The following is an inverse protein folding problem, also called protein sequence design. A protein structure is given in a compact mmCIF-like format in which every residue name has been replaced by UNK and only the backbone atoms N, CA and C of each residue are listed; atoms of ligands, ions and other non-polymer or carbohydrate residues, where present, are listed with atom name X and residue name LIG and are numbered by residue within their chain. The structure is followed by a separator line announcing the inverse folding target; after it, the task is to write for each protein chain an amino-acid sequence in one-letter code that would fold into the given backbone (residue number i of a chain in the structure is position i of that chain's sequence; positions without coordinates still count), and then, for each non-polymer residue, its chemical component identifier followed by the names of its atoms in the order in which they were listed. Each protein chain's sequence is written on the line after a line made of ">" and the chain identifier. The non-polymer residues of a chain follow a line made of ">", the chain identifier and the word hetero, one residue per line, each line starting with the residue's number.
data_IF_561268101234
#
_entry.id   IF_561268101234
#
_cell.length_a   1.000
_cell.length_b   1.000
_cell.length_c   1.000
_cell.angle_alpha   90.00
_cell.angle_beta   90.00
_cell.angle_gamma   90.00
#
_symmetry.space_group_name_H-M   'P 1'
#
loop_
_entity.id
_entity.type
_entity.pdbx_description
1 polymer ?
#
# COMPACT_ATOMS: atom_id res chain seq x y z
N UNK A 1 -10.30 25.49 -11.80
CA UNK A 1 -9.78 25.08 -12.38
C UNK A 1 -9.62 24.13 -13.44
N UNK A 2 -9.30 24.10 -14.97
CA UNK A 2 -9.21 23.08 -16.13
C UNK A 2 -8.80 21.74 -15.87
N UNK A 3 -9.24 20.68 -15.75
CA UNK A 3 -8.63 19.43 -15.38
C UNK A 3 -7.92 19.10 -16.45
N UNK A 4 -6.82 18.41 -16.66
CA UNK A 4 -5.61 18.09 -17.39
C UNK A 4 -5.77 16.29 -17.44
N UNK A 5 -5.76 16.40 -18.69
CA UNK A 5 -6.10 14.77 -19.12
C UNK A 5 -4.70 14.39 -19.46
N UNK A 6 -4.77 13.67 -18.44
CA UNK A 6 -3.24 12.79 -18.38
C UNK A 6 -3.01 11.16 -18.19
N UNK A 7 -1.75 10.20 -18.68
CA UNK A 7 -1.69 9.16 -17.96
C UNK A 7 -0.79 9.14 -16.77
N UNK A 8 -0.91 8.39 -15.78
CA UNK A 8 -0.30 8.21 -14.95
C UNK A 8 0.42 6.78 -15.11
N UNK A 9 1.94 6.70 -14.86
CA UNK A 9 2.60 5.83 -14.28
C UNK A 9 2.09 4.85 -13.40
N UNK A 10 2.28 3.39 -13.54
CA UNK A 10 1.86 2.58 -12.42
C UNK A 10 2.98 3.19 -11.52
N UNK A 11 2.34 2.40 -10.21
CA UNK A 11 3.23 2.49 -8.91
C UNK A 11 4.19 1.47 -9.02
N UNK A 12 5.26 1.38 -8.55
CA UNK A 12 6.15 0.24 -8.02
C UNK A 12 5.96 -0.34 -7.26
N UNK A 13 5.34 -1.28 -7.74
CA UNK A 13 5.14 -2.38 -5.97
C UNK A 13 6.16 -3.37 -5.87
N UNK A 14 6.30 -2.98 -4.48
CA UNK A 14 7.26 -3.85 -3.89
C UNK A 14 6.76 -4.66 -2.71
N UNK A 15 7.50 -5.92 -2.04
CA UNK A 15 6.87 -6.12 -1.09
C UNK A 15 7.33 -5.81 0.54
N UNK A 16 8.43 -4.79 0.83
CA UNK A 16 8.69 -4.11 1.26
C UNK A 16 8.92 -2.33 0.97
N UNK A 17 8.59 -1.80 1.74
CA UNK A 17 8.66 -0.15 1.50
C UNK A 17 10.07 -0.31 1.72
N UNK A 18 11.04 -0.63 2.32
CA UNK A 18 12.88 -0.76 2.15
C UNK A 18 13.32 -0.73 0.89
N UNK A 19 12.50 -2.24 0.04
CA UNK A 19 12.83 -2.07 -0.94
C UNK A 19 13.33 -0.90 -2.09
N UNK A 20 12.77 0.18 -1.93
CA UNK A 20 12.51 0.87 -2.83
C UNK A 20 13.67 2.08 -2.65
N UNK A 21 14.11 1.75 -1.26
CA UNK A 21 15.06 3.06 -1.21
C UNK A 21 16.62 2.43 -1.22
N UNK A 22 17.05 3.47 -2.37
CA UNK A 22 18.43 3.65 -2.87
C UNK A 22 19.25 4.30 -1.97
N UNK A 23 20.81 4.14 -2.49
CA UNK A 23 22.05 5.05 -1.70
C UNK A 23 22.87 5.32 -3.20
N UNK A 24 23.58 6.39 -2.95
CA UNK A 24 24.02 6.55 -4.23
C UNK A 24 25.85 6.63 -3.48
N UNK A 25 26.47 5.65 -4.50
CA UNK A 25 27.73 5.33 -3.82
C UNK A 25 28.50 6.18 -3.93
N UNK A 26 28.48 7.67 -4.11
CA UNK A 26 29.44 8.71 -4.91
C UNK A 26 29.38 9.78 -3.49
N UNK A 27 27.71 9.90 -3.06
CA UNK A 27 27.70 10.99 -1.58
C UNK A 27 26.50 10.32 -0.95
N UNK A 28 26.85 9.21 -0.95
CA UNK A 28 26.09 8.46 -0.10
C UNK A 28 24.66 9.05 0.98
N UNK A 29 24.11 9.45 -0.37
CA UNK A 29 22.65 10.17 -0.14
C UNK A 29 21.45 9.39 -0.42
N UNK A 30 20.42 9.12 0.49
CA UNK A 30 19.49 7.98 0.35
C UNK A 30 17.93 8.91 -0.87
N UNK A 31 17.74 7.75 -1.47
CA UNK A 31 16.67 8.49 -2.46
C UNK A 31 15.46 7.20 -2.56
N UNK A 32 14.45 7.73 -2.75
CA UNK A 32 13.28 6.65 -3.49
C UNK A 32 12.76 6.75 -4.43
N UNK A 33 13.23 8.00 -4.96
CA UNK A 33 12.92 8.31 -6.43
C UNK A 33 13.63 7.42 -7.82
N UNK A 34 13.12 7.20 -8.66
CA UNK A 34 13.61 6.07 -9.47
C UNK A 34 14.29 6.22 -10.33
N UNK A 35 15.12 7.67 -10.24
CA UNK A 35 15.57 8.00 -11.48
C UNK A 35 16.78 6.96 -11.80
N UNK A 36 17.36 7.92 -12.93
CA UNK A 36 18.72 7.17 -13.47
C UNK A 36 20.12 7.28 -12.69
N UNK A 37 19.90 8.89 -12.43
CA UNK A 37 20.43 9.73 -11.68
C UNK A 37 20.66 9.75 -10.67
N UNK A 38 21.86 10.31 -9.92
CA UNK A 38 21.44 10.80 -8.18
C UNK A 38 21.08 12.09 -8.25
N UNK A 39 20.06 12.72 -7.71
CA UNK A 39 19.16 14.01 -7.80
C UNK A 39 20.21 15.12 -6.94
N UNK A 40 21.28 14.69 -6.02
CA UNK A 40 22.43 15.58 -5.07
C UNK A 40 24.13 15.82 -6.18
N UNK A 41 23.92 14.24 -6.54
CA UNK A 41 25.36 14.73 -7.21
C UNK A 41 25.46 14.38 -9.01
N UNK A 42 24.21 14.12 -9.54
CA UNK A 42 24.29 13.67 -10.86
C UNK A 42 24.48 12.84 -11.25
N UNK A 43 25.66 11.63 -10.52
CA UNK A 43 26.08 10.42 -10.57
C UNK A 43 25.16 9.61 -11.06
N UNK A 44 25.08 8.48 -12.17
CA UNK A 44 24.87 6.84 -12.30
C UNK A 44 25.27 6.29 -11.47
N UNK A 45 25.01 6.66 -9.90
CA UNK A 45 25.44 5.29 -8.73
C UNK A 45 24.51 4.80 -8.03
N UNK A 46 23.10 4.71 -8.11
CA UNK A 46 22.19 4.51 -7.38
C UNK A 46 22.15 3.10 -7.27
N UNK A 47 22.67 2.87 -5.82
CA UNK A 47 22.09 1.51 -5.47
C UNK A 47 21.17 0.90 -4.13
N UNK A 48 20.33 0.17 -4.53
CA UNK A 48 19.73 -0.55 -3.61
C UNK A 48 19.97 -0.74 -2.50
N UNK A 49 19.30 -0.49 -1.14
CA UNK A 49 20.19 -0.57 0.52
C UNK A 49 20.15 -2.23 0.12
N UNK A 50 19.38 -2.86 0.00
CA UNK A 50 19.86 -4.45 0.18
C UNK A 50 20.68 -5.30 -0.36
N UNK A 51 21.20 -5.00 -1.75
CA UNK A 51 22.59 -5.17 -2.28
C UNK A 51 23.56 -4.12 -1.14
N UNK A 52 23.66 -3.02 -0.49
CA UNK A 52 24.89 -2.53 0.06
C UNK A 52 24.54 -3.66 1.22
N UNK A 53 23.35 -3.95 1.82
CA UNK A 53 23.56 -4.83 3.39
C UNK A 53 23.99 -6.04 3.01
N UNK A 54 23.89 -6.59 1.86
CA UNK A 54 24.18 -8.37 1.13
C UNK A 54 25.82 -7.83 1.00
N UNK A 55 26.77 -6.42 0.82
CA UNK A 55 27.65 -6.72 0.34
C UNK A 55 28.71 -6.47 1.60
N UNK A 56 27.74 -5.53 2.28
CA UNK A 56 28.76 -5.57 3.96
C UNK A 56 28.34 -7.15 5.13
N UNK A 57 27.12 -7.74 4.47
CA UNK A 57 27.03 -9.05 4.92
C UNK A 57 27.93 -10.16 4.77
N UNK A 58 28.45 -10.07 3.24
CA UNK A 58 29.43 -11.06 2.74
C UNK A 58 30.63 -10.35 3.12
N UNK A 59 31.25 -9.24 3.24
CA UNK A 59 32.97 -8.55 3.57
C UNK A 59 32.76 -8.87 5.10
N UNK A 60 31.81 -8.85 5.65
CA UNK A 60 32.11 -9.45 7.27
C UNK A 60 31.89 -10.81 7.58
N UNK A 61 31.52 -11.97 6.77
CA UNK A 61 31.46 -13.09 6.76
C UNK A 61 33.07 -13.44 5.56
N UNK A 62 33.42 -12.96 5.12
CA UNK A 62 35.08 -13.22 4.36
C UNK A 62 35.93 -12.71 5.46
N UNK A 63 35.86 -12.02 6.08
CA UNK A 63 36.61 -11.26 7.46
C UNK A 63 36.82 -12.75 8.28
N UNK A 64 35.76 -13.36 8.70
CA UNK A 64 35.57 -14.66 9.71
C UNK A 64 35.99 -15.86 9.24
N UNK A 65 36.20 -15.74 7.28
CA UNK A 65 37.02 -16.55 6.92
C UNK A 65 38.44 -16.57 6.74
N UNK A 66 39.16 -15.26 6.56
CA UNK A 66 40.59 -15.07 6.69
C UNK A 66 41.18 -14.96 8.01
N UNK A 67 40.18 -14.82 9.34
CA UNK A 67 40.81 -14.98 10.77
C UNK A 67 40.84 -16.32 10.82
N UNK A 68 39.98 -17.44 9.86
CA UNK A 68 40.16 -18.67 10.54
C UNK A 68 40.98 -19.56 9.32
N UNK A 69 41.65 -19.28 8.51
CA UNK A 69 42.76 -19.68 7.91
C UNK A 69 44.43 -19.01 8.22
N UNK A 70 43.79 -17.85 8.89
CA UNK A 70 45.03 -17.62 9.71
C UNK A 70 45.48 -18.10 10.98
N UNK A 71 44.33 -18.14 11.83
CA UNK A 71 44.70 -19.12 12.90
C UNK A 71 45.05 -20.73 12.62
N UNK A 72 44.49 -21.17 10.96
CA UNK A 72 44.96 -22.52 11.01
C UNK A 72 46.36 -22.65 10.74
N UNK A 73 46.72 -21.82 9.42
CA UNK A 73 48.48 -21.74 9.30
C UNK A 73 49.18 -21.32 10.63
N UNK A 74 48.87 -20.60 11.21
CA UNK A 74 49.84 -20.47 12.80
C UNK A 74 49.96 -21.70 13.50
N UNK A 75 48.58 -22.14 13.67
CA UNK A 75 48.65 -23.56 13.62
C UNK A 75 49.59 -24.95 13.75
N UNK A 76 49.36 -24.84 12.47
CA UNK A 76 50.33 -25.31 11.06
C UNK A 76 52.15 -25.41 11.61
N UNK A 77 52.58 -23.53 11.57
CA UNK A 77 53.19 -23.48 11.65
C UNK A 77 54.11 -23.53 12.95
N UNK A 78 53.35 -23.31 13.66
CA UNK A 78 54.14 -23.71 15.21
C UNK A 78 54.00 -25.16 15.95
N UNK A 79 53.52 -26.15 15.18
CA UNK A 79 53.18 -27.67 15.32
C UNK A 79 54.78 -28.00 15.44
N UNK A 80 54.79 -28.74 16.75
CA UNK A 80 56.32 -29.37 16.73
C UNK A 80 56.62 -30.95 16.39
N UNK A 81 55.80 -31.65 15.67
CA UNK A 81 55.81 -33.07 14.99
C UNK A 81 55.37 -33.03 13.51
N UNK A 82 54.98 -33.90 12.67
CA UNK A 82 54.65 -34.34 11.30
C UNK A 82 52.95 -35.13 11.66
N UNK A 83 52.94 -35.59 12.76
CA UNK A 83 51.49 -35.99 13.20
C UNK A 83 50.58 -34.74 13.79
N UNK A 84 51.35 -33.41 14.68
CA UNK A 84 50.73 -32.53 15.15
C UNK A 84 50.31 -31.37 13.87
N UNK A 85 51.07 -31.78 12.72
CA UNK A 85 50.83 -31.18 11.48
C UNK A 85 50.16 -31.23 10.83
N UNK A 86 49.93 -33.04 10.64
CA UNK A 86 48.76 -33.49 10.13
C UNK A 86 47.10 -33.24 10.55
N UNK A 87 47.07 -33.75 11.79
CA UNK A 87 46.06 -33.01 12.67
C UNK A 87 45.63 -31.69 13.00
N UNK A 88 46.40 -30.60 12.96
CA UNK A 88 45.53 -29.34 12.57
C UNK A 88 45.53 -28.82 11.15
N UNK A 89 46.25 -29.44 10.27
CA UNK A 89 45.48 -29.14 8.75
C UNK A 89 44.08 -29.22 9.00
N UNK A 90 44.13 -31.41 8.68
CA UNK A 90 42.64 -31.63 9.00
C UNK A 90 41.45 -31.18 9.61
N UNK A 91 41.78 -30.67 11.23
CA UNK A 91 41.06 -29.77 11.63
C UNK A 91 40.31 -28.44 10.93
N UNK A 92 41.91 -27.66 10.38
CA UNK A 92 41.62 -26.55 10.28
C UNK A 92 40.36 -26.80 8.82
N UNK A 93 40.94 -27.85 8.38
CA UNK A 93 39.83 -27.82 6.68
C UNK A 93 38.36 -28.60 7.07
N UNK A 94 38.32 -28.93 8.35
CA UNK A 94 36.80 -29.60 8.78
C UNK A 94 36.03 -28.20 9.46
N UNK A 95 37.18 -26.92 10.37
CA UNK A 95 36.40 -25.76 10.45
C UNK A 95 36.18 -25.05 9.33
N UNK A 96 36.80 -25.24 8.33
CA UNK A 96 37.09 -23.85 7.07
C UNK A 96 35.59 -24.60 6.20
N UNK A 97 35.27 -25.87 6.49
CA UNK A 97 34.09 -26.80 5.21
C UNK A 97 32.64 -26.03 6.27
N UNK A 98 33.07 -26.33 7.75
CA UNK A 98 31.51 -26.08 8.43
C UNK A 98 31.42 -24.31 8.52
N UNK A 99 32.40 -24.04 8.53
CA UNK A 99 32.27 -22.45 8.82
C UNK A 99 31.32 -22.12 6.93
N UNK A 100 31.98 -22.63 5.83
CA UNK A 100 31.19 -22.21 4.86
C UNK A 100 29.93 -22.51 4.73
N UNK A 101 29.36 -23.72 5.17
CA UNK A 101 28.17 -24.33 4.78
C UNK A 101 27.06 -23.51 6.06
N UNK A 102 27.47 -23.17 7.41
CA UNK A 102 27.35 -21.93 8.11
C UNK A 102 26.82 -20.88 7.06
N UNK A 103 28.01 -20.32 7.05
CA UNK A 103 27.87 -19.14 6.21
C UNK A 103 27.07 -18.98 5.17
N UNK A 104 26.35 -19.97 4.53
CA UNK A 104 25.38 -20.14 3.21
C UNK A 104 24.13 -20.07 4.00
N UNK A 105 23.90 -20.83 5.34
CA UNK A 105 23.08 -20.68 5.60
C UNK A 105 22.35 -19.29 6.65
N UNK A 106 23.28 -19.06 7.32
CA UNK A 106 23.35 -17.78 7.78
C UNK A 106 23.50 -16.48 7.34
N UNK A 107 23.67 -16.19 5.79
CA UNK A 107 23.27 -15.05 4.54
C UNK A 107 22.31 -14.62 4.53
N UNK A 108 21.27 -14.85 4.49
CA UNK A 108 20.09 -14.55 4.44
C UNK A 108 19.74 -13.35 6.18
N UNK A 109 20.36 -13.91 7.27
CA UNK A 109 19.72 -13.61 8.33
C UNK A 109 21.01 -12.55 8.30
N UNK A 110 21.94 -12.50 8.43
CA UNK A 110 23.30 -11.91 8.66
C UNK A 110 23.38 -10.54 7.28
N UNK A 111 22.23 -10.44 6.52
CA UNK A 111 21.70 -9.29 5.44
C UNK A 111 20.58 -8.56 6.41
N UNK A 112 19.58 -9.33 7.12
CA UNK A 112 18.76 -9.00 8.05
C UNK A 112 19.45 -7.86 8.86
N UNK A 113 20.31 -8.32 9.27
CA UNK A 113 20.73 -7.65 10.72
C UNK A 113 22.08 -6.35 10.44
N UNK A 114 22.51 -6.71 9.23
CA UNK A 114 23.06 -5.27 8.49
C UNK A 114 22.51 -4.49 8.29
N UNK A 115 21.35 -4.94 7.74
CA UNK A 115 20.40 -3.75 6.90
C UNK A 115 19.85 -2.98 8.39
N UNK A 116 19.34 -3.67 9.24
CA UNK A 116 19.08 -2.98 10.16
C UNK A 116 19.76 -2.16 11.31
N UNK A 117 21.07 -2.74 11.26
CA UNK A 117 22.21 -1.90 11.50
C UNK A 117 22.54 -0.18 11.00
N UNK A 118 22.47 -0.43 9.36
CA UNK A 118 22.42 0.48 8.10
C UNK A 118 21.26 1.91 8.36
N UNK A 119 20.13 1.17 8.80
CA UNK A 119 19.33 1.90 9.24
C UNK A 119 18.99 3.12 10.55
N UNK A 120 19.66 2.29 11.45
CA UNK A 120 20.28 2.80 12.50
C UNK A 120 21.16 3.80 12.36
N UNK A 121 22.18 3.39 12.28
CA UNK A 121 23.58 4.35 11.68
C UNK A 121 22.95 5.35 10.90
N UNK A 122 22.10 5.26 9.62
CA UNK A 122 22.45 6.12 8.21
C UNK A 122 20.61 7.04 8.63
N UNK A 123 19.66 6.50 10.06
CA UNK A 123 18.37 7.40 10.33
C UNK A 123 18.53 8.69 9.70
N UNK A 124 19.31 9.59 9.88
CA UNK A 124 19.64 11.33 9.85
C UNK A 124 19.31 11.49 8.39
N UNK A 125 20.58 10.73 7.87
CA UNK A 125 20.61 10.68 5.82
C UNK A 125 19.81 10.17 5.14
N UNK A 126 18.75 9.40 5.64
CA UNK A 126 17.90 8.48 5.16
C UNK A 126 16.55 9.91 5.27
N UNK A 127 16.10 10.23 6.52
CA UNK A 127 15.40 11.13 6.55
C UNK A 127 15.48 12.26 5.76
N UNK A 128 16.47 13.03 5.58
CA UNK A 128 17.03 14.13 4.73
C UNK A 128 17.02 14.00 3.14
N UNK A 129 16.78 12.70 3.21
CA UNK A 129 17.05 12.44 1.40
C UNK A 129 15.41 12.46 1.38
N UNK A 130 14.80 11.57 2.14
CA UNK A 130 13.16 11.49 2.02
C UNK A 130 12.59 13.16 1.90
N UNK A 131 13.05 14.10 2.68
CA UNK A 131 12.74 15.51 2.85
C UNK A 131 13.12 15.81 1.49
N UNK A 132 14.39 15.88 1.14
CA UNK A 132 14.45 16.33 -0.17
C UNK A 132 14.02 15.54 -1.79
N UNK A 133 13.50 14.26 -1.49
CA UNK A 133 12.62 14.03 -2.68
C UNK A 133 11.17 14.59 -2.60
N UNK A 134 10.86 15.10 -1.22
CA UNK A 134 9.61 15.75 -1.42
C UNK A 134 9.83 17.20 -2.09
N UNK A 135 10.93 17.79 -1.37
CA UNK A 135 10.72 19.06 -2.24
C UNK A 135 11.14 18.81 -3.71
N UNK A 136 11.63 18.25 -4.51
CA UNK A 136 12.12 17.49 -5.62
C UNK A 136 10.87 17.29 -6.63
N UNK A 137 9.54 16.78 -5.84
CA UNK A 137 8.57 16.27 -6.35
C UNK A 137 7.51 17.84 -6.41
N UNK A 138 7.64 18.43 -5.33
CA UNK A 138 6.66 19.41 -4.83
C UNK A 138 7.50 20.66 -5.91
N UNK A 139 8.53 20.95 -6.33
CA UNK A 139 9.04 21.34 -7.02
C UNK A 139 8.41 21.17 -9.08
N UNK A 140 8.39 20.48 -9.18
CA UNK A 140 7.53 20.13 -10.47
C UNK A 140 6.55 20.56 -11.16
N UNK A 141 6.77 21.08 -12.22
CA UNK A 141 5.67 21.74 -13.11
C UNK A 141 4.71 21.21 -13.66
N UNK A 142 4.66 19.76 -13.32
CA UNK A 142 3.92 18.70 -14.39
C UNK A 142 3.30 18.70 -12.99
N UNK A 143 1.80 19.04 -12.36
CA UNK A 143 1.12 18.26 -11.55
C UNK A 143 0.97 16.58 -11.15
N UNK A 144 0.80 15.83 -12.63
CA UNK A 144 0.48 14.31 -12.45
C UNK A 144 2.19 13.91 -11.82
N UNK A 145 3.27 14.75 -13.14
CA UNK A 145 4.59 14.14 -12.57
C UNK A 145 4.76 14.52 -10.75
N UNK A 146 4.17 15.32 -10.29
CA UNK A 146 4.32 15.48 -8.63
C UNK A 146 3.95 14.77 -8.05
N UNK A 147 2.54 13.83 -8.67
CA UNK A 147 1.86 13.22 -7.67
C UNK A 147 2.56 12.13 -8.05
N UNK A 148 2.95 11.76 -8.63
CA UNK A 148 3.94 10.24 -9.15
C UNK A 148 5.03 10.01 -8.07
N UNK A 149 6.00 11.23 -8.13
CA UNK A 149 7.25 11.49 -7.51
C UNK A 149 6.79 11.05 -5.68
N UNK A 150 5.79 11.83 -5.27
CA UNK A 150 4.83 12.19 -3.79
C UNK A 150 4.58 10.80 -4.00
N UNK A 151 3.98 10.08 -4.69
CA UNK A 151 3.20 8.55 -4.21
C UNK A 151 4.52 7.27 -4.46
N UNK A 152 5.34 7.70 -5.10
CA UNK A 152 7.12 6.97 -4.74
C UNK A 152 7.56 7.38 -3.12
N UNK A 153 7.52 8.59 -2.32
CA UNK A 153 7.56 8.70 -1.41
C UNK A 153 7.14 8.26 0.18
N UNK A 154 5.85 8.54 -0.36
CA UNK A 154 4.46 7.78 0.38
C UNK A 154 4.33 6.72 0.73
N UNK A 155 4.82 5.94 0.17
CA UNK A 155 5.41 4.73 0.89
C UNK A 155 5.80 4.35 1.80
N UNK A 156 7.18 5.53 1.87
CA UNK A 156 7.83 5.32 3.43
C UNK A 156 7.49 6.61 4.35
N UNK A 157 7.37 7.41 3.83
CA UNK A 157 6.66 8.20 5.00
C UNK A 157 5.23 8.25 4.79
N UNK A 158 4.73 8.05 5.89
CA UNK A 158 3.15 8.50 6.17
C UNK A 158 2.54 9.50 6.86
N UNK A 159 2.81 10.67 6.16
CA UNK A 159 2.41 11.99 7.35
C UNK A 159 0.93 12.38 6.03
N UNK A 160 -0.14 12.73 7.09
CA UNK A 160 -1.41 13.27 6.55
C UNK A 160 -1.25 14.67 5.76
N UNK A 161 -0.21 15.56 5.86
CA UNK A 161 0.19 16.51 4.99
C UNK A 161 0.80 16.07 3.57
N UNK A 162 1.55 15.64 3.54
CA UNK A 162 1.97 14.51 2.16
C UNK A 162 0.63 13.83 1.29
N UNK A 163 -0.38 13.27 2.17
CA UNK A 163 -1.41 12.66 1.58
C UNK A 163 -2.48 13.84 1.05
N UNK A 164 -2.52 14.54 2.07
CA UNK A 164 -3.63 16.22 1.79
C UNK A 164 -2.69 17.29 -0.04
N UNK A 165 -1.17 16.91 -0.02
CA UNK A 165 -0.68 17.61 -0.95
C UNK A 165 -1.52 16.62 -2.53
N UNK A 166 -1.10 14.88 -1.97
CA UNK A 166 -1.08 14.18 -3.45
C UNK A 166 -2.61 14.09 -3.48
N UNK A 167 -3.70 14.51 -2.70
CA UNK A 167 -5.00 14.92 -3.29
C UNK A 167 -5.46 15.87 -3.76
N UNK A 168 -4.51 16.86 -3.72
CA UNK A 168 -4.79 18.35 -4.14
C UNK A 168 -4.06 18.16 -5.09
N UNK A 169 -3.42 17.25 -5.47
CA UNK A 169 -2.79 17.09 -7.22
C UNK A 169 -3.46 16.37 -7.93
N UNK A 170 -4.24 15.19 -7.10
CA UNK A 170 -5.36 14.35 -7.98
C UNK A 170 -6.63 15.12 -8.74
N UNK A 171 -6.92 16.62 -7.69
CA UNK A 171 -8.29 17.16 -8.11
C UNK A 171 -8.01 18.22 -9.23
N UNK A 172 -6.50 18.76 -9.90
CA UNK A 172 -6.03 19.02 -10.79
C UNK A 172 -6.69 18.08 -12.14
N UNK A 173 -6.58 16.80 -11.97
CA UNK A 173 -6.24 15.95 -13.27
C UNK A 173 -7.74 15.45 -13.59
N UNK A 174 -7.63 15.00 -14.87
CA UNK A 174 -9.48 14.03 -15.01
C UNK A 174 -8.41 12.77 -15.08
N UNK A 175 -9.62 12.43 -13.83
CA UNK A 175 -9.51 10.98 -13.31
C UNK A 175 -10.54 9.59 -14.07
N UNK A 176 -9.96 8.71 -14.56
CA UNK A 176 -10.48 7.75 -15.40
C UNK A 176 -10.22 6.58 -14.63
N UNK A 177 -11.01 5.76 -15.22
CA UNK A 177 -10.90 4.09 -14.46
C UNK A 177 -9.87 3.68 -14.95
N UNK A 178 -8.96 3.48 -16.35
CA UNK A 178 -7.88 3.15 -16.61
C UNK A 178 -7.06 3.40 -15.71
N UNK A 179 -7.06 4.46 -15.01
CA UNK A 179 -5.36 5.07 -14.09
C UNK A 179 -5.18 4.06 -12.63
N UNK A 180 -3.91 3.85 -12.50
CA UNK A 180 -4.12 3.10 -11.28
C UNK A 180 -4.14 4.10 -10.11
N UNK A 181 -5.40 4.60 -9.37
CA UNK A 181 -5.80 5.22 -8.99
C UNK A 181 -5.42 3.95 -7.57
N UNK A 182 -5.72 5.44 -6.41
CA UNK A 182 -5.55 4.61 -4.92
C UNK A 182 -6.43 5.84 -3.81
N UNK A 183 -7.15 4.54 -2.85
CA UNK A 183 -7.85 5.47 -2.01
C UNK A 183 -6.91 5.03 -0.43
N UNK A 184 -7.39 3.59 0.07
CA UNK A 184 -6.58 3.74 1.28
C UNK A 184 -5.25 4.28 1.85
N UNK A 185 -4.24 4.48 1.14
CA UNK A 185 -2.93 5.32 1.67
C UNK A 185 -3.42 6.93 1.63
N UNK A 186 -5.07 7.29 0.74
CA UNK A 186 -4.65 8.41 1.14
C UNK A 186 -5.49 8.86 1.91
N UNK A 187 -6.35 7.93 2.62
CA UNK A 187 -7.37 8.41 3.43
C UNK A 187 -6.58 9.42 5.26
N UNK A 188 -7.07 10.45 5.22
CA UNK A 188 -6.40 11.26 6.49
C UNK A 188 -7.70 10.53 7.72
N UNK A 189 -6.87 11.39 8.74
CA UNK A 189 -7.33 11.03 9.81
C UNK A 189 -8.81 12.01 10.76
N UNK A 190 -8.45 13.13 10.14
CA UNK A 190 -9.50 14.49 10.08
C UNK A 190 -10.19 14.15 8.92
N UNK A 191 -11.38 15.17 8.98
CA UNK A 191 -12.21 15.36 7.90
C UNK A 191 -11.51 16.64 7.26
N UNK A 192 -11.47 16.17 5.66
CA UNK A 192 -10.77 17.15 4.76
C UNK A 192 -12.25 17.23 3.55
N UNK A 193 -12.38 18.38 3.37
CA UNK A 193 -13.60 18.45 2.15
C UNK A 193 -12.69 18.01 0.65
N UNK A 194 -11.60 18.08 0.47
CA UNK A 194 -10.68 17.74 -0.94
C UNK A 194 -10.92 16.17 -0.88
N UNK A 195 -10.49 15.40 0.45
CA UNK A 195 -10.65 13.84 0.46
C UNK A 195 -12.40 13.53 -0.10
N UNK A 196 -13.24 13.88 0.68
CA UNK A 196 -14.38 13.46 0.53
C UNK A 196 -14.94 14.05 -1.31
N UNK A 197 -14.65 15.09 -1.81
CA UNK A 197 -14.80 14.88 -3.25
C UNK A 197 -14.18 14.03 -3.77
N UNK A 198 -12.63 13.42 -3.79
CA UNK A 198 -11.92 12.56 -4.33
C UNK A 198 -12.75 11.38 -3.95
N UNK A 199 -13.20 10.81 -2.59
CA UNK A 199 -14.43 10.01 -2.56
C UNK A 199 -15.21 9.87 -3.36
N UNK A 200 -15.97 10.68 -4.12
CA UNK A 200 -17.08 10.95 -4.25
C UNK A 200 -17.28 10.71 -6.33
N UNK A 201 -15.83 11.19 -6.43
CA UNK A 201 -14.99 10.79 -8.17
C UNK A 201 -14.96 9.46 -8.33
N UNK A 202 -14.59 9.29 -7.23
CA UNK A 202 -14.11 7.70 -7.25
C UNK A 202 -15.31 6.56 -7.20
N UNK A 203 -16.26 7.09 -6.21
CA UNK A 203 -17.91 6.54 -6.39
C UNK A 203 -18.31 6.22 -7.85
N UNK A 204 -17.81 6.99 -8.51
CA UNK A 204 -18.42 7.50 -10.20
C UNK A 204 -17.64 6.40 -11.11
N UNK A 205 -16.55 5.98 -11.17
CA UNK A 205 -15.19 5.70 -11.92
C UNK A 205 -14.86 4.63 -11.43
N UNK A 206 -14.47 3.93 -9.90
CA UNK A 206 -13.53 3.24 -9.96
C UNK A 206 -14.14 2.92 -8.16
N UNK A 207 -15.70 2.12 -7.84
CA UNK A 207 -16.29 1.84 -6.95
C UNK A 207 -15.77 0.78 -5.91
N UNK A 208 -14.51 -0.09 -6.76
CA UNK A 208 -13.88 -0.75 -6.46
C UNK A 208 -12.45 -0.56 -5.34
N UNK A 209 -12.33 0.60 -5.69
CA UNK A 209 -11.46 1.11 -4.25
C UNK A 209 -11.77 1.52 -3.09
N UNK A 210 -13.43 1.59 -3.01
CA UNK A 210 -14.21 1.95 -2.00
C UNK A 210 -14.46 0.70 -1.28
N UNK A 211 -13.48 0.54 0.66
CA UNK A 211 -13.43 -0.22 1.05
C UNK A 211 -13.70 -0.30 2.12
N UNK A 212 -13.55 -0.78 3.33
CA UNK A 212 -13.90 -1.05 4.96
C UNK A 212 -13.58 0.50 5.50
N UNK A 213 -12.18 0.89 5.51
CA UNK A 213 -11.42 1.77 5.80
C UNK A 213 -12.48 3.05 5.12
N UNK A 214 -12.59 3.04 3.80
CA UNK A 214 -13.53 4.15 3.23
C UNK A 214 -14.69 4.25 4.03
N UNK A 215 -15.46 3.51 4.57
CA UNK A 215 -16.81 3.27 4.69
C UNK A 215 -16.93 3.72 6.01
N UNK A 216 -15.96 3.64 7.17
CA UNK A 216 -15.49 3.98 8.48
C UNK A 216 -15.23 5.81 8.27
N UNK A 217 -14.15 5.95 7.63
CA UNK A 217 -14.45 7.33 7.28
C UNK A 217 -15.46 8.31 7.27
N UNK A 218 -16.33 8.11 5.65
CA UNK A 218 -17.10 8.69 5.45
C UNK A 218 -18.59 8.58 6.35
N UNK A 219 -18.46 7.61 7.16
CA UNK A 219 -19.71 7.40 8.02
C UNK A 219 -19.22 8.25 9.14
N UNK A 220 -17.73 8.13 9.78
CA UNK A 220 -17.09 8.95 10.73
C UNK A 220 -17.69 10.47 10.64
N UNK A 221 -17.78 10.82 9.51
CA UNK A 221 -17.48 12.26 9.21
C UNK A 221 -18.44 12.73 8.24
N UNK A 222 -19.88 11.77 8.68
CA UNK A 222 -20.90 11.75 7.59
C UNK A 222 -21.99 13.34 7.39
N UNK A 223 -21.98 14.38 8.65
CA UNK A 223 -22.69 15.57 9.02
C UNK A 223 -21.70 16.19 8.14
N UNK A 224 -20.41 16.20 8.27
CA UNK A 224 -19.64 17.06 7.56
C UNK A 224 -19.51 16.78 6.51
N UNK A 225 -19.87 15.80 5.59
CA UNK A 225 -19.87 15.53 4.25
C UNK A 225 -21.10 15.93 3.19
N UNK A 226 -22.33 16.02 4.19
CA UNK A 226 -23.74 16.26 4.00
C UNK A 226 -23.68 17.77 3.71
N UNK A 227 -22.81 18.56 4.64
CA UNK A 227 -23.07 20.02 4.81
C UNK A 227 -22.30 20.81 3.77
N UNK A 228 -21.50 19.88 2.67
CA UNK A 228 -20.63 20.14 1.26
C UNK A 228 -21.49 19.85 0.10
N UNK A 229 -21.88 20.92 -0.75
CA UNK A 229 -22.40 21.21 -2.21
C UNK A 229 -22.77 19.57 -2.41
N UNK A 230 -21.89 19.08 -2.81
CA UNK A 230 -22.60 17.86 -3.33
C UNK A 230 -22.46 16.36 -2.68
N UNK A 231 -22.64 17.09 -1.25
CA UNK A 231 -22.56 15.82 0.16
C UNK A 231 -23.51 14.72 -0.49
N UNK A 232 -24.55 14.88 -0.40
CA UNK A 232 -25.69 13.82 -0.68
C UNK A 232 -25.12 12.80 -1.88
N UNK A 233 -24.97 13.49 -3.07
CA UNK A 233 -24.21 12.62 -4.06
C UNK A 233 -23.18 12.22 -4.09
N UNK A 234 -21.93 12.44 -3.17
CA UNK A 234 -20.98 11.41 -2.49
C UNK A 234 -21.24 10.63 -1.56
N UNK A 235 -22.24 10.53 -0.77
CA UNK A 235 -22.90 9.83 0.69
C UNK A 235 -23.70 8.70 -0.58
N UNK A 236 -24.23 8.96 -1.38
CA UNK A 236 -25.76 8.37 -2.10
C UNK A 236 -23.82 7.28 -3.25
N UNK A 237 -23.29 8.01 -3.57
CA UNK A 237 -22.30 7.35 -4.27
C UNK A 237 -21.72 6.03 -3.80
N UNK A 238 -21.28 6.67 -2.58
CA UNK A 238 -20.47 5.21 -1.36
C UNK A 238 -21.41 4.14 -1.14
N UNK A 239 -22.74 4.57 -0.81
CA UNK A 239 -23.88 4.04 -0.45
C UNK A 239 -23.52 2.82 -2.03
N UNK A 240 -23.91 3.46 -2.93
CA UNK A 240 -23.93 2.68 -4.37
C UNK A 240 -22.68 1.86 -4.63
N UNK A 241 -21.39 1.90 -3.91
CA UNK A 241 -20.21 1.16 -3.83
C UNK A 241 -20.25 -0.06 -2.60
N UNK A 242 -20.95 0.08 -1.86
CA UNK A 242 -20.88 -1.19 -1.02
C UNK A 242 -21.95 -2.01 -1.01
N UNK A 243 -23.37 -1.80 -2.16
CA UNK A 243 -23.94 -2.56 -2.77
C UNK A 243 -23.58 -3.79 -3.45
N UNK A 244 -22.39 -3.63 -4.00
CA UNK A 244 -21.38 -4.42 -4.74
C UNK A 244 -21.25 -5.63 -3.49
N UNK A 245 -20.87 -6.00 -2.55
CA UNK A 245 -20.44 -7.02 -1.71
C UNK A 245 -21.97 -7.22 -0.32
N UNK A 246 -22.33 -8.40 -0.35
CA UNK A 246 -23.45 -8.53 0.70
C UNK A 246 -22.84 -8.44 1.84
N UNK A 247 -21.35 -8.39 2.12
CA UNK A 247 -20.80 -8.71 3.74
C UNK A 247 -20.79 -6.94 4.06
N UNK A 248 -20.82 -6.09 3.32
CA UNK A 248 -20.80 -4.57 3.44
C UNK A 248 -21.90 -4.44 3.29
N UNK A 249 -22.89 -4.63 2.70
CA UNK A 249 -24.46 -4.12 2.96
C UNK A 249 -24.73 -4.75 3.88
N UNK A 250 -23.93 -6.10 4.91
CA UNK A 250 -24.45 -6.36 6.23
C UNK A 250 -23.78 -5.31 7.45
N UNK A 251 -22.80 -4.91 7.30
CA UNK A 251 -22.02 -4.63 8.07
C UNK A 251 -22.28 -2.79 7.93
N UNK A 252 -22.77 -2.37 6.81
CA UNK A 252 -23.18 -0.86 6.82
C UNK A 252 -24.25 -0.52 6.65
N UNK A 253 -25.42 -1.93 7.09
CA UNK A 253 -26.58 -1.94 7.43
C UNK A 253 -27.74 -0.08 7.33
N UNK A 254 -27.09 0.26 8.47
CA UNK A 254 -27.93 1.53 8.81
C UNK A 254 -27.29 2.83 7.97
N UNK A 255 -26.29 2.46 7.57
CA UNK A 255 -25.91 3.95 6.58
C UNK A 255 -26.25 3.60 5.48
N UNK A 256 -26.86 2.36 4.84
CA UNK A 256 -27.45 2.42 3.53
C UNK A 256 -28.77 2.37 3.85
N UNK A 257 -29.70 2.27 4.73
CA UNK A 257 -31.11 2.70 4.82
C UNK A 257 -31.17 4.21 4.55
N UNK A 258 -30.43 4.95 5.09
CA UNK A 258 -30.46 6.44 4.91
C UNK A 258 -30.40 6.89 3.49
N UNK A 259 -29.64 6.27 2.67
CA UNK A 259 -29.13 6.92 1.60
C UNK A 259 -29.93 5.68 0.13
N UNK A 260 -30.20 4.74 0.74
CA UNK A 260 -31.09 3.85 -0.71
C UNK A 260 -32.10 4.63 -1.10
N UNK A 261 -32.99 5.44 -1.08
CA UNK A 261 -33.78 6.45 -1.94
C UNK A 261 -33.00 7.07 -3.02
N UNK A 262 -31.71 7.20 -2.68
CA UNK A 262 -30.60 8.12 -3.74
C UNK A 262 -29.79 7.42 -4.76
N UNK A 263 -30.20 5.73 -4.37
CA UNK A 263 -29.60 5.12 -5.44
C UNK A 263 -29.91 4.58 -6.44
N UNK A 264 -29.08 4.77 -7.66
CA UNK A 264 -29.70 4.24 -9.04
C UNK A 264 -30.46 2.82 -9.17
N UNK A 265 -31.49 3.36 -10.27
CA UNK A 265 -32.68 1.78 -10.08
C UNK A 265 -31.68 0.47 -10.16
N UNK A 266 -30.61 0.77 -11.27
CA UNK A 266 -29.56 -0.93 -11.02
C UNK A 266 -28.98 -1.08 -9.70
N UNK A 267 -28.76 -0.12 -9.08
CA UNK A 267 -27.82 -0.48 -7.66
C UNK A 267 -28.60 -0.73 -6.69
N UNK A 268 -29.78 -0.16 -6.49
CA UNK A 268 -30.91 -0.15 -5.73
C UNK A 268 -31.39 -1.85 -5.82
N UNK A 269 -32.05 -1.85 -7.31
CA UNK A 269 -32.15 -3.52 -7.64
C UNK A 269 -31.35 -4.83 -6.81
N UNK A 270 -29.79 -4.46 -7.00
CA UNK A 270 -29.16 -5.04 -6.62
C UNK A 270 -29.12 -5.69 -4.98
N UNK A 271 -29.43 -4.19 -4.44
CA UNK A 271 -29.37 -3.77 -2.57
C UNK A 271 -30.76 -4.58 -2.20
N UNK A 272 -31.96 -4.46 -3.62
CA UNK A 272 -33.22 -5.15 -2.87
C UNK A 272 -33.00 -6.68 -3.05
N UNK A 273 -32.14 -7.24 -3.97
CA UNK A 273 -32.07 -8.52 -4.29
C UNK A 273 -31.19 -9.16 -3.15
N UNK A 274 -29.84 -8.70 -2.57
CA UNK A 274 -29.44 -9.21 -1.46
C UNK A 274 -30.16 -9.47 -0.14
N UNK A 275 -30.83 -8.39 0.19
CA UNK A 275 -32.06 -8.26 1.34
C UNK A 275 -33.18 -9.47 1.18
N UNK A 276 -33.47 -9.55 0.47
CA UNK A 276 -34.96 -10.31 0.03
C UNK A 276 -34.58 -11.50 -0.07
N UNK A 277 -33.27 -12.00 -0.94
CA UNK A 277 -32.44 -13.40 -0.52
C UNK A 277 -32.12 -14.14 0.78
N UNK A 278 -32.20 -12.93 1.55
CA UNK A 278 -31.43 -13.48 2.77
C UNK A 278 -32.43 -12.86 3.89
N UNK A 279 -33.42 -13.12 4.25
CA UNK A 279 -34.28 -13.04 4.99
C UNK A 279 -34.20 -13.01 6.67
N UNK A 280 -32.88 -14.16 7.11
CA UNK A 280 -32.70 -14.62 8.16
C UNK A 280 -31.69 -13.70 8.85
N UNK A 281 -30.83 -12.72 8.16
CA UNK A 281 -29.82 -11.80 8.22
C UNK A 281 -30.65 -10.93 8.79
N UNK A 282 -29.93 -10.33 9.90
CA UNK A 282 -30.00 -8.61 11.31
C UNK A 282 -29.80 -7.91 10.09
N UNK A 283 -30.60 -7.30 9.27
CA UNK A 283 -30.76 -6.28 8.36
C UNK A 283 -30.94 -4.92 9.10
N UNK A 284 -31.87 -4.95 10.45
CA UNK A 284 -31.67 -3.15 10.97
C UNK A 284 -33.06 -2.34 10.17
N UNK A 285 -33.00 -1.72 10.28
CA UNK A 285 -33.62 -0.51 9.41
C UNK A 285 -33.58 -0.87 7.38
N UNK A 286 -32.85 -1.45 7.39
CA UNK A 286 -32.64 -1.36 5.96
C UNK A 286 -33.42 -2.24 5.30
N UNK A 287 -34.22 -3.29 6.26
CA UNK A 287 -35.11 -4.23 5.17
C UNK A 287 -36.57 -3.06 5.22
N UNK A 288 -36.98 -2.84 6.24
CA UNK A 288 -38.02 -2.09 6.27
C UNK A 288 -38.18 -0.75 5.25
N UNK A 289 -37.04 -0.27 5.54
CA UNK A 289 -36.40 0.99 3.76
C UNK A 289 -36.41 0.66 2.98
N UNK A 290 -36.30 -0.79 2.55
CA UNK A 290 -35.69 -1.28 1.14
C UNK A 290 -37.22 -1.94 0.85
N UNK A 291 -38.12 -2.27 1.12
CA UNK A 291 -39.79 -2.89 0.45
C UNK A 291 -40.47 -1.59 0.97
N UNK A 292 -39.93 -0.39 1.38
CA UNK A 292 -41.01 0.87 1.53
C UNK A 292 -40.76 1.67 0.20
N UNK A 293 -39.28 1.43 -0.44
CA UNK A 293 -38.64 2.10 -1.79
C UNK A 293 -39.37 1.23 -3.26
N UNK A 294 -39.65 -0.02 -2.68
CA UNK A 294 -39.61 -0.88 -3.83
C UNK A 294 -41.34 -0.84 -4.18
N UNK A 295 -42.13 -0.76 -2.88
CA UNK A 295 -43.73 -0.21 -2.75
C UNK A 295 -43.81 1.05 -3.80
N UNK A 296 -43.11 2.18 -3.23
CA UNK A 296 -43.12 3.51 -3.72
C UNK A 296 -42.95 3.35 -5.17
N UNK A 297 -42.00 3.13 -5.38
CA UNK A 297 -40.90 3.72 -6.67
C UNK A 297 -40.82 2.22 -7.97
N UNK A 298 -41.12 1.35 -7.37
CA UNK A 298 -40.48 0.20 -8.36
C UNK A 298 -41.25 -1.12 -8.31
N UNK A 299 -42.48 -0.81 -7.69
CA UNK A 299 -43.39 -2.38 -7.48
C UNK A 299 -44.18 -3.18 -8.77
N UNK A 300 -44.09 -2.04 -9.54
CA UNK A 300 -44.57 -2.15 -11.06
C UNK A 300 -43.28 -2.17 -12.56
N UNK A 301 -42.66 -2.52 -11.90
CA UNK A 301 -41.16 -2.42 -12.41
C UNK A 301 -40.94 -3.96 -12.95
N UNK A 302 -40.80 -4.21 -14.37
CA UNK A 302 -40.60 -5.56 -14.83
C UNK A 302 -39.69 -6.44 -14.00
N UNK A 303 -38.39 -5.55 -13.59
CA UNK A 303 -37.01 -5.82 -13.68
C UNK A 303 -36.63 -6.52 -11.69
N UNK A 304 -37.83 -6.06 -11.06
CA UNK A 304 -38.02 -6.32 -9.86
C UNK A 304 -38.98 -7.73 -9.90
N UNK A 305 -39.79 -8.14 -10.50
CA UNK A 305 -40.56 -9.09 -10.75
C UNK A 305 -40.34 -10.43 -10.80
N UNK A 306 -38.62 -10.25 -11.47
CA UNK A 306 -38.02 -11.29 -12.08
C UNK A 306 -37.80 -12.04 -10.37
N UNK A 307 -37.62 -11.53 -9.35
CA UNK A 307 -36.60 -11.70 -8.32
C UNK A 307 -37.65 -12.88 -7.48
N UNK A 308 -37.45 -14.25 -8.30
CA UNK A 308 -37.39 -15.56 -7.54
C UNK A 308 -36.60 -15.52 -6.02
N UNK A 309 -37.76 -15.84 -4.86
CA UNK A 309 -37.20 -16.23 -3.59
C UNK A 309 -36.54 -17.89 -4.03
N UNK A 310 -35.16 -17.73 -4.03
CA UNK A 310 -34.96 -19.24 -3.49
C UNK A 310 -35.78 -20.01 -2.67
N UNK A 311 -36.85 -20.71 -3.20
CA UNK A 311 -37.13 -21.85 -2.22
C UNK A 311 -36.55 -22.25 -1.59
N UNK A 312 -36.71 -22.69 -0.13
CA UNK A 312 -36.20 -23.57 1.20
C UNK A 312 -35.80 -24.79 0.84
N UNK A 313 -35.15 -25.46 0.63
CA UNK A 313 -35.10 -27.05 0.15
C UNK A 313 -34.38 -27.33 1.70
N UNK A 314 -35.87 -27.29 2.36
CA UNK A 314 -36.06 -28.13 3.39
C UNK A 314 -36.60 -28.64 3.19
N UNK A 315 -37.45 -29.41 2.41
CA UNK A 315 -37.84 -31.16 2.72
C UNK A 315 -36.74 -32.21 2.93
N UNK A 316 -36.51 -32.75 3.94
CA UNK A 316 -36.69 -33.46 4.49
C UNK A 316 -36.52 -33.46 6.22
#
# INVERSE_FOLDING_TARGET
>A
MKKKNIVLRPPIKTKYAYEKLRCCKNCHNYTVLMEENCTTCGKPALLPVQELALRAAKRSLSNDLLLTLLLTLIAVAFSPTFQFIAISAVSGAALMTLLLFVRRKALPSRTSIELSKMFVRDRDRIANGLVRNLDIAAAQENEARSYELMREVAVIIRNDHIRKLQILLLQSLVLRKDMDLELEPLLLEDFDPELASYIGELAKIKRELIKDRTFQYVIKYEQQITAMRDGDDILAGVAGAAVRMKRYVLAYSGFLARYARKLPKDRFLRLYRIVTENPDLNWGALQAETARIYEEKYQWDADFQQIKPRSNIHDV
#
